data_IF_100241036284
#
_entry.id   IF_100241036284
#
_cell.length_a   1.000
_cell.length_b   1.000
_cell.length_c   1.000
_cell.angle_alpha   90.00
_cell.angle_beta   90.00
_cell.angle_gamma   90.00
#
_symmetry.space_group_name_H-M   'P 1'
#
loop_
_entity.id
_entity.type
_entity.pdbx_description
1 polymer ?
#
# COMPACT_ATOMS: atom_id res chain seq x y z
N UNK A 1 -26.76 12.96 0.87
CA UNK A 1 -25.47 12.63 0.92
C UNK A 1 -25.12 11.10 2.01
N UNK A 2 -25.75 9.93 2.61
CA UNK A 2 -25.88 8.70 3.48
C UNK A 2 -24.06 9.10 4.01
N UNK A 3 -23.77 9.63 5.21
CA UNK A 3 -22.03 9.41 5.19
C UNK A 3 -22.44 7.88 5.52
N UNK A 4 -21.34 7.35 4.47
CA UNK A 4 -21.06 5.76 5.00
C UNK A 4 -19.63 6.16 6.09
N UNK A 5 -19.52 5.36 6.80
CA UNK A 5 -18.13 5.64 8.04
C UNK A 5 -16.75 6.06 7.47
N UNK A 6 -15.78 7.02 7.25
CA UNK A 6 -14.75 7.04 7.57
C UNK A 6 -14.26 5.89 8.28
N UNK A 7 -12.99 4.74 7.41
CA UNK A 7 -12.00 3.47 8.08
C UNK A 7 -12.85 3.12 9.41
N UNK A 8 -13.64 2.17 9.54
CA UNK A 8 -13.96 1.57 10.28
C UNK A 8 -14.02 0.32 10.52
N UNK A 9 -13.01 -0.30 11.68
CA UNK A 9 -12.69 -1.39 12.14
C UNK A 9 -13.41 -2.38 11.30
N UNK A 10 -14.85 -2.25 11.55
CA UNK A 10 -16.32 -2.98 11.38
C UNK A 10 -16.25 -2.88 10.42
N UNK A 11 -16.24 -2.08 9.39
CA UNK A 11 -16.30 -2.42 7.83
C UNK A 11 -15.07 -3.16 7.24
N UNK A 12 -14.01 -2.53 7.77
CA UNK A 12 -12.90 -3.31 7.39
C UNK A 12 -13.01 -5.02 7.86
N UNK A 13 -13.36 -5.47 8.67
CA UNK A 13 -13.98 -6.42 9.04
C UNK A 13 -14.69 -7.28 8.30
N UNK A 14 -15.78 -6.46 8.61
CA UNK A 14 -16.82 -6.88 6.99
C UNK A 14 -15.98 -7.69 5.58
N UNK A 15 -15.64 -6.69 5.01
CA UNK A 15 -15.16 -6.38 3.77
C UNK A 15 -13.46 -7.77 3.40
N UNK A 16 -13.20 -8.26 4.65
CA UNK A 16 -11.86 -8.94 4.99
C UNK A 16 -12.92 -10.83 6.09
N UNK A 17 -14.17 -10.28 5.63
CA UNK A 17 -14.56 -11.83 6.06
C UNK A 17 -15.13 -12.49 5.26
N UNK A 18 -13.94 -13.97 5.35
CA UNK A 18 -14.39 -15.22 4.42
C UNK A 18 -15.76 -15.61 4.59
N UNK A 19 -16.83 -15.34 3.70
CA UNK A 19 -18.17 -15.70 3.50
C UNK A 19 -18.28 -16.90 3.32
N UNK A 20 -19.45 -18.21 3.29
CA UNK A 20 -19.63 -19.25 2.52
C UNK A 20 -19.81 -18.71 1.28
N UNK A 21 -19.28 -20.31 0.66
CA UNK A 21 -19.37 -20.39 -0.89
C UNK A 21 -20.87 -19.86 -1.82
N UNK A 22 -21.61 -19.89 -0.88
CA UNK A 22 -22.90 -19.71 -1.35
C UNK A 22 -23.52 -18.21 -1.63
N UNK A 23 -22.71 -17.38 -0.59
CA UNK A 23 -23.06 -16.06 -0.32
C UNK A 23 -21.54 -15.79 -1.28
N UNK A 24 -20.81 -15.97 -1.06
CA UNK A 24 -19.48 -15.50 -2.27
C UNK A 24 -20.19 -15.43 -3.08
N UNK A 25 -20.87 -16.72 -4.17
CA UNK A 25 -21.49 -17.01 -5.59
C UNK A 25 -22.23 -15.32 -5.49
N UNK A 26 -23.63 -15.35 -4.64
CA UNK A 26 -24.04 -13.98 -5.10
C UNK A 26 -23.66 -12.99 -4.97
N UNK A 27 -22.86 -12.39 -3.94
CA UNK A 27 -22.11 -11.65 -3.93
C UNK A 27 -21.32 -11.05 -5.53
N UNK A 28 -20.87 -11.97 -5.94
CA UNK A 28 -19.74 -12.01 -7.06
C UNK A 28 -20.93 -11.99 -8.64
N UNK A 29 -22.00 -12.87 -8.39
CA UNK A 29 -23.49 -12.63 -9.61
C UNK A 29 -23.62 -11.12 -9.25
N UNK A 30 -23.97 -10.10 -8.10
CA UNK A 30 -24.46 -9.00 -7.78
C UNK A 30 -22.86 -7.91 -8.40
N UNK A 31 -22.13 -8.17 -8.05
CA UNK A 31 -20.76 -7.26 -8.68
C UNK A 31 -20.46 -7.46 -10.03
N UNK A 32 -20.76 -8.81 -10.79
CA UNK A 32 -20.80 -8.92 -12.42
C UNK A 32 -21.56 -8.05 -12.93
N UNK A 33 -22.91 -8.53 -12.26
CA UNK A 33 -24.18 -7.46 -13.11
C UNK A 33 -23.85 -6.01 -13.27
N UNK A 34 -23.44 -5.14 -11.78
CA UNK A 34 -23.15 -3.73 -11.38
C UNK A 34 -21.82 -3.49 -12.50
N UNK A 35 -20.63 -3.96 -12.35
CA UNK A 35 -19.04 -3.96 -13.06
C UNK A 35 -19.48 -3.95 -14.81
N UNK A 36 -20.57 -4.78 -14.72
CA UNK A 36 -21.07 -4.75 -16.56
C UNK A 36 -22.17 -3.29 -16.74
N UNK A 37 -23.00 -3.18 -15.70
CA UNK A 37 -23.71 -2.48 -16.53
C UNK A 37 -23.19 -0.72 -16.03
N UNK A 38 -22.01 -0.89 -15.15
CA UNK A 38 -21.43 0.80 -15.41
C UNK A 38 -20.23 0.88 -16.04
N UNK A 39 -19.54 -0.26 -16.73
CA UNK A 39 -18.24 -0.42 -17.51
C UNK A 39 -18.42 -1.07 -18.81
N UNK A 40 -19.33 -1.80 -19.28
CA UNK A 40 -20.13 -2.66 -20.25
C UNK A 40 -18.90 -3.41 -20.76
N UNK A 41 -18.11 -3.61 -20.00
CA UNK A 41 -16.97 -4.95 -20.45
C UNK A 41 -17.84 -6.47 -19.50
N UNK A 42 -17.74 -7.16 -20.67
CA UNK A 42 -17.94 -8.31 -20.29
C UNK A 42 -16.61 -9.05 -19.30
N UNK A 43 -15.56 -8.43 -19.90
CA UNK A 43 -14.13 -9.07 -19.40
C UNK A 43 -13.98 -8.79 -18.10
N UNK A 44 -14.45 -7.35 -17.53
CA UNK A 44 -14.21 -6.78 -16.24
C UNK A 44 -14.93 -7.71 -15.21
N UNK A 45 -16.76 -7.85 -16.08
CA UNK A 45 -17.44 -8.03 -15.36
C UNK A 45 -17.01 -10.08 -14.71
N UNK A 46 -16.32 -10.57 -15.70
CA UNK A 46 -16.40 -12.16 -15.02
C UNK A 46 -14.61 -11.94 -14.87
N UNK A 47 -13.79 -11.01 -14.67
CA UNK A 47 -12.50 -10.87 -13.54
C UNK A 47 -12.96 -10.52 -12.71
N UNK A 48 -14.00 -9.99 -12.13
CA UNK A 48 -14.85 -9.76 -10.65
C UNK A 48 -15.86 -10.60 -9.92
N UNK A 49 -16.18 -11.25 -11.07
CA UNK A 49 -16.75 -12.43 -10.51
C UNK A 49 -16.40 -13.32 -9.79
N UNK A 50 -15.32 -13.92 -10.59
CA UNK A 50 -13.54 -14.71 -10.17
C UNK A 50 -13.58 -14.38 -9.04
N UNK A 51 -12.59 -12.82 -8.45
CA UNK A 51 -12.22 -12.51 -7.46
C UNK A 51 -13.00 -12.57 -6.46
N UNK A 52 -14.27 -12.09 -6.37
CA UNK A 52 -15.36 -11.73 -5.18
C UNK A 52 -15.32 -13.54 -4.81
N UNK A 53 -15.03 -14.63 -5.44
CA UNK A 53 -15.41 -15.73 -5.77
C UNK A 53 -14.37 -16.38 -5.11
N UNK A 54 -12.70 -15.94 -5.30
CA UNK A 54 -12.08 -16.49 -4.73
C UNK A 54 -11.55 -15.39 -3.08
N UNK A 55 -12.52 -14.68 -2.51
CA UNK A 55 -12.71 -13.66 -1.53
C UNK A 55 -11.79 -12.58 -1.25
N UNK A 56 -11.35 -12.40 -2.26
CA UNK A 56 -11.06 -10.85 -2.89
C UNK A 56 -12.17 -9.55 -2.53
N UNK A 57 -12.99 -10.05 -1.85
CA UNK A 57 -14.69 -8.91 -1.79
C UNK A 57 -14.13 -7.00 -1.60
N UNK A 58 -13.00 -7.37 -0.49
CA UNK A 58 -12.50 -5.61 -0.18
C UNK A 58 -11.53 -5.28 -1.69
N UNK A 59 -10.83 -5.57 -2.27
CA UNK A 59 -10.31 -4.91 -3.50
C UNK A 59 -12.12 -4.79 -4.45
N UNK A 60 -12.42 -5.80 -4.67
CA UNK A 60 -13.59 -5.70 -6.03
C UNK A 60 -14.63 -4.59 -5.41
N UNK A 61 -14.87 -4.50 -4.71
CA UNK A 61 -15.75 -3.54 -3.49
C UNK A 61 -15.35 -1.81 -4.14
N UNK A 62 -14.09 -1.55 -3.28
CA UNK A 62 -13.67 -0.66 -3.62
C UNK A 62 -12.93 -0.21 -5.37
N UNK A 63 -13.01 -1.39 -6.44
CA UNK A 63 -12.75 -1.09 -7.37
C UNK A 63 -14.34 -0.78 -7.85
N UNK A 64 -15.27 -1.50 -7.59
CA UNK A 64 -16.78 -0.99 -7.97
C UNK A 64 -16.99 0.13 -8.02
N UNK A 65 -16.74 0.85 -6.66
CA UNK A 65 -16.95 2.29 -6.34
C UNK A 65 -16.03 3.36 -6.75
N UNK A 66 -14.93 3.01 -7.29
CA UNK A 66 -13.91 3.37 -8.50
C UNK A 66 -15.05 4.04 -9.63
N UNK A 67 -15.32 2.66 -10.16
CA UNK A 67 -15.84 3.01 -11.87
C UNK A 67 -17.16 3.61 -11.52
N UNK A 68 -17.96 3.44 -10.26
CA UNK A 68 -19.05 4.53 -9.95
C UNK A 68 -18.98 5.45 -10.04
N UNK A 69 -17.34 6.11 -9.38
CA UNK A 69 -17.33 7.40 -9.08
C UNK A 69 -16.60 7.96 -10.84
N UNK A 70 -16.14 6.96 -11.57
CA UNK A 70 -15.32 7.75 -13.05
C UNK A 70 -16.74 7.50 -13.94
N UNK A 71 -17.94 6.99 -13.86
CA UNK A 71 -18.89 6.71 -14.82
C UNK A 71 -19.57 8.12 -14.51
N UNK A 72 -19.86 8.25 -13.27
CA UNK A 72 -21.11 9.35 -12.69
C UNK A 72 -20.18 10.45 -12.53
N UNK A 73 -19.37 10.63 -12.47
CA UNK A 73 -18.41 11.68 -11.63
C UNK A 73 -18.91 12.21 -10.20
N UNK A 74 -20.06 11.57 -9.84
CA UNK A 74 -19.85 12.17 -8.39
C UNK A 74 -18.91 11.30 -7.37
N UNK A 75 -18.51 11.50 -6.54
CA UNK A 75 -17.66 10.99 -5.45
C UNK A 75 -18.39 10.36 -4.25
N UNK A 76 -18.56 9.14 -4.15
CA UNK A 76 -19.70 8.36 -3.40
C UNK A 76 -18.82 8.15 -2.62
N UNK A 77 -17.53 7.56 -2.22
CA UNK A 77 -16.68 7.32 -1.38
C UNK A 77 -15.43 7.81 -1.75
N UNK A 78 -14.81 8.76 -0.81
CA UNK A 78 -13.53 9.09 -1.23
C UNK A 78 -11.95 8.04 -0.71
N UNK A 79 -11.47 7.24 -1.44
CA UNK A 79 -10.59 6.40 -1.74
C UNK A 79 -9.29 7.07 -3.12
N UNK A 80 -8.72 7.82 -2.47
CA UNK A 80 -7.97 8.50 -3.80
C UNK A 80 -6.64 7.49 -3.96
N UNK A 81 -5.73 7.11 -2.84
CA UNK A 81 -5.01 6.23 -2.67
C UNK A 81 -5.33 5.03 -3.32
N UNK A 82 -6.77 4.22 -3.65
CA UNK A 82 -6.84 2.85 -4.14
C UNK A 82 -6.25 2.99 -5.41
N UNK A 83 -5.35 2.23 -5.71
CA UNK A 83 -4.32 0.90 -6.93
C UNK A 83 -5.79 -0.19 -7.14
N UNK A 84 -6.72 0.57 -8.25
CA UNK A 84 -7.80 0.34 -8.66
C UNK A 84 -7.08 -1.14 -9.78
N UNK A 85 -5.82 -0.96 -10.40
CA UNK A 85 -5.54 -2.22 -11.10
C UNK A 85 -5.04 -3.25 -10.58
N UNK A 86 -4.82 -3.57 -9.13
CA UNK A 86 -4.19 -4.78 -8.67
C UNK A 86 -5.28 -6.10 -9.18
N UNK A 87 -4.45 -6.79 -9.35
CA UNK A 87 -4.97 -8.07 -9.49
C UNK A 87 -5.69 -8.03 -10.83
N UNK A 88 -5.53 -7.17 -11.72
CA UNK A 88 -6.43 -7.38 -12.55
C UNK A 88 -5.62 -7.85 -13.74
N UNK A 89 -5.59 -8.69 -15.14
CA UNK A 89 -5.36 -9.70 -15.78
C UNK A 89 -4.56 -8.36 -17.12
N UNK A 90 -3.63 -8.67 -18.11
CA UNK A 90 -3.73 -7.62 -19.20
C UNK A 90 -5.15 -7.05 -19.70
N UNK A 91 -5.84 -8.19 -20.14
CA UNK A 91 -7.29 -8.04 -20.99
C UNK A 91 -8.09 -7.11 -20.37
N UNK A 92 -8.43 -7.26 -18.95
CA UNK A 92 -9.10 -6.61 -17.92
C UNK A 92 -7.88 -5.21 -17.83
N UNK A 93 -7.13 -4.96 -17.99
CA UNK A 93 -5.94 -3.62 -17.79
C UNK A 93 -6.71 -2.55 -19.58
N UNK A 94 -6.53 -3.05 -20.68
CA UNK A 94 -6.71 -2.78 -21.70
C UNK A 94 -8.37 -2.49 -21.73
N UNK A 95 -9.46 -2.95 -20.71
CA UNK A 95 -10.64 -2.71 -20.76
C UNK A 95 -10.96 -1.54 -20.13
N UNK A 96 -10.07 -1.30 -19.02
CA UNK A 96 -9.76 -0.33 -17.88
C UNK A 96 -9.66 1.11 -19.08
N UNK A 97 -8.61 0.99 -19.44
CA UNK A 97 -8.29 1.53 -20.28
C UNK A 97 -9.04 2.42 -21.76
N UNK A 98 -9.70 1.62 -22.18
CA UNK A 98 -11.16 1.53 -22.86
C UNK A 98 -12.38 2.19 -22.29
N UNK A 99 -12.53 1.73 -21.04
CA UNK A 99 -13.45 2.53 -20.22
C UNK A 99 -12.91 3.81 -20.11
N UNK A 100 -12.00 4.39 -19.58
CA UNK A 100 -11.31 5.47 -19.18
C UNK A 100 -10.94 6.59 -20.87
N UNK A 101 -11.08 5.89 -22.07
CA UNK A 101 -10.70 6.50 -22.88
C UNK A 101 -12.57 7.32 -23.48
N UNK A 102 -13.10 7.12 -22.61
CA UNK A 102 -14.62 7.53 -23.34
C UNK A 102 -14.82 8.18 -22.28
N UNK A 103 -13.99 8.82 -20.89
CA UNK A 103 -14.28 9.67 -19.96
C UNK A 103 -13.78 11.11 -20.33
N UNK A 104 -14.14 12.25 -20.05
CA UNK A 104 -13.85 13.60 -20.30
C UNK A 104 -12.34 13.60 -19.95
N UNK A 105 -11.60 14.19 -20.93
CA UNK A 105 -9.81 14.86 -20.31
C UNK A 105 -9.89 15.61 -19.56
N UNK A 106 -9.37 15.01 -18.02
CA UNK A 106 -9.07 15.56 -16.97
C UNK A 106 -8.29 14.98 -16.17
N UNK A 107 -7.54 15.99 -14.89
CA UNK A 107 -6.41 15.49 -14.44
C UNK A 107 -6.32 14.08 -13.63
N UNK A 108 -7.80 13.94 -13.33
CA UNK A 108 -8.29 13.09 -12.70
C UNK A 108 -8.25 11.84 -13.70
N UNK A 109 -8.61 11.76 -14.76
CA UNK A 109 -8.13 10.41 -16.00
C UNK A 109 -7.10 10.16 -16.28
N UNK A 110 -6.06 11.42 -16.42
CA UNK A 110 -4.74 11.21 -17.14
C UNK A 110 -4.00 10.51 -15.90
N UNK A 111 -3.95 10.68 -14.70
CA UNK A 111 -3.75 10.34 -13.51
C UNK A 111 -4.07 8.57 -13.50
N UNK A 112 -5.44 8.53 -13.67
CA UNK A 112 -5.72 7.25 -13.68
C UNK A 112 -5.07 5.93 -14.89
N UNK A 113 -5.13 6.85 -16.01
CA UNK A 113 -4.19 6.46 -17.28
C UNK A 113 -3.05 6.07 -16.99
N UNK A 114 -2.23 6.89 -16.62
CA UNK A 114 -0.91 6.72 -15.74
C UNK A 114 -0.94 5.02 -14.85
N UNK A 115 -1.83 5.18 -14.10
CA UNK A 115 -1.74 3.75 -13.41
C UNK A 115 -2.24 2.78 -14.12
N UNK A 116 -2.61 2.64 -15.35
CA UNK A 116 -2.73 1.90 -16.06
C UNK A 116 -1.90 1.26 -16.91
N UNK A 117 -0.82 2.42 -17.22
CA UNK A 117 0.04 2.16 -18.21
C UNK A 117 1.56 1.59 -17.34
N UNK A 118 1.34 1.83 -15.83
CA UNK A 118 2.05 1.20 -15.39
C UNK A 118 1.94 -0.17 -14.77
N UNK A 119 0.53 -0.56 -14.51
CA UNK A 119 0.03 -1.83 -15.02
C UNK A 119 0.30 -2.70 -15.71
N UNK A 120 0.64 -1.94 -17.20
CA UNK A 120 0.68 -2.76 -18.02
C UNK A 120 2.33 -3.28 -18.17
N UNK A 121 2.54 -1.98 -17.79
CA UNK A 121 4.44 -2.21 -17.90
C UNK A 121 4.94 -3.25 -16.82
N UNK A 122 4.51 -3.43 -15.25
CA UNK A 122 5.00 -4.28 -14.87
C UNK A 122 4.73 -5.80 -14.93
N UNK A 123 3.58 -5.63 -15.49
CA UNK A 123 3.41 -7.45 -16.32
C UNK A 123 3.96 -7.61 -17.82
N UNK A 124 4.69 -6.90 -18.17
CA UNK A 124 5.86 -7.11 -19.34
C UNK A 124 6.86 -8.05 -18.67
N UNK A 125 7.18 -9.47 -18.75
CA UNK A 125 7.73 -10.06 -18.44
C UNK A 125 9.13 -10.04 -18.75
N UNK A 126 9.34 -9.55 -19.81
CA UNK A 126 10.58 -9.03 -20.37
C UNK A 126 11.01 -7.73 -20.89
N UNK A 127 11.31 -6.99 -20.52
CA UNK A 127 11.41 -5.52 -20.82
C UNK A 127 12.36 -4.89 -21.56
N UNK A 128 12.53 -5.96 -22.26
CA UNK A 128 13.50 -5.86 -23.39
C UNK A 128 13.69 -4.95 -24.59
N UNK A 129 12.24 -4.45 -24.90
CA UNK A 129 12.10 -3.99 -26.58
C UNK A 129 11.33 -2.88 -26.28
N UNK A 130 11.08 -2.13 -25.15
CA UNK A 130 10.10 -1.02 -25.74
C UNK A 130 10.32 0.17 -24.73
N UNK A 131 11.46 0.86 -25.28
CA UNK A 131 11.58 2.28 -24.91
C UNK A 131 10.61 3.07 -25.17
N UNK A 132 10.01 3.13 -26.26
CA UNK A 132 8.64 3.62 -26.49
C UNK A 132 7.74 4.00 -25.16
N UNK A 133 6.93 2.42 -24.85
CA UNK A 133 5.76 2.75 -23.94
C UNK A 133 6.50 3.65 -22.88
N UNK A 134 7.93 3.36 -21.91
CA UNK A 134 8.71 4.46 -21.15
C UNK A 134 9.31 5.45 -21.21
N UNK A 135 9.49 6.13 -22.58
CA UNK A 135 9.07 7.33 -23.15
C UNK A 135 7.71 7.91 -23.11
N UNK A 136 6.80 7.37 -23.11
CA UNK A 136 5.10 7.62 -23.29
C UNK A 136 5.10 7.70 -21.76
N UNK A 137 5.51 6.97 -20.84
CA UNK A 137 5.51 7.01 -19.62
C UNK A 137 5.86 8.25 -19.10
N UNK A 138 7.06 8.84 -19.02
CA UNK A 138 8.02 9.69 -19.34
C UNK A 138 6.94 10.93 -19.19
N UNK A 139 6.98 11.08 -20.62
CA UNK A 139 5.72 11.98 -21.40
C UNK A 139 4.80 12.54 -20.56
N UNK A 140 3.90 11.22 -20.35
CA UNK A 140 2.55 11.41 -19.27
C UNK A 140 2.87 12.19 -18.25
N UNK A 141 3.54 11.28 -17.64
CA UNK A 141 3.95 11.76 -16.07
C UNK A 141 4.56 13.55 -15.99
N UNK A 142 5.21 13.91 -17.02
CA UNK A 142 5.76 15.15 -16.87
C UNK A 142 4.42 16.11 -17.45
N UNK A 143 3.32 15.63 -18.18
CA UNK A 143 2.46 16.51 -18.53
C UNK A 143 1.65 16.65 -17.18
N UNK A 144 1.63 15.64 -16.75
CA UNK A 144 0.14 15.73 -15.93
C UNK A 144 1.17 16.57 -14.43
N UNK A 145 2.27 16.33 -14.23
CA UNK A 145 3.08 16.98 -13.32
C UNK A 145 2.55 18.67 -13.50
N UNK A 146 2.96 19.35 -14.87
CA UNK A 146 3.15 20.70 -14.88
C UNK A 146 1.68 21.20 -15.47
N UNK A 147 0.34 19.75 -14.98
CA UNK A 147 -1.03 20.38 -15.13
C UNK A 147 -1.09 20.87 -13.24
N UNK A 148 -0.78 19.62 -12.83
CA UNK A 148 -1.30 19.93 -11.22
C UNK A 148 -0.38 21.04 -10.46
N UNK A 149 -1.30 21.55 -9.36
CA UNK A 149 -0.64 22.47 -9.10
C UNK A 149 -1.20 23.18 -7.38
N UNK A 150 -0.95 23.77 -6.63
CA UNK A 150 -1.15 23.85 -5.53
C UNK A 150 -2.74 24.42 -5.33
N UNK A 151 -4.03 23.89 -4.61
CA UNK A 151 -5.17 24.02 -4.49
C UNK A 151 -5.12 25.58 -4.36
N UNK A 152 -6.07 26.55 -4.55
CA UNK A 152 -5.97 28.22 -4.55
C UNK A 152 -6.11 28.75 -3.24
N UNK A 153 -7.22 27.83 -2.09
CA UNK A 153 -7.68 27.94 -1.37
C UNK A 153 -7.55 26.84 -0.41
N UNK A 154 -7.19 26.89 1.05
CA UNK A 154 -7.55 26.23 2.56
C UNK A 154 -8.56 26.08 2.58
N UNK A 155 -9.73 25.41 2.08
CA UNK A 155 -10.67 24.95 2.38
C UNK A 155 -11.05 24.52 3.39
N UNK A 156 -11.29 25.06 4.49
CA UNK A 156 -11.37 24.82 6.63
C UNK A 156 -11.97 23.39 6.32
N UNK A 157 -10.45 23.22 6.50
CA UNK A 157 -10.17 21.33 7.05
C UNK A 157 -11.63 21.36 7.58
N UNK A 158 -12.37 20.45 7.12
CA UNK A 158 -13.67 19.61 7.90
C UNK A 158 -12.65 18.97 9.13
N UNK A 159 -13.55 19.81 10.40
CA UNK A 159 -12.51 19.61 11.43
C UNK A 159 -13.10 17.67 12.05
N UNK A 160 -11.39 16.97 11.67
CA UNK A 160 -11.99 15.70 11.86
C UNK A 160 -12.01 15.07 12.80
N UNK A 161 -13.45 14.84 13.46
CA UNK A 161 -13.52 14.01 15.09
C UNK A 161 -12.75 13.37 15.37
N UNK A 162 -12.30 13.21 16.61
CA UNK A 162 -10.92 11.94 17.08
C UNK A 162 -12.09 10.89 16.88
N UNK A 163 -11.75 9.53 16.03
CA UNK A 163 -11.85 8.42 16.02
C UNK A 163 -12.01 8.04 17.20
N UNK A 164 -13.12 7.41 17.89
CA UNK A 164 -13.05 6.14 18.45
C UNK A 164 -12.31 5.21 18.14
N UNK A 165 -11.00 4.67 19.24
CA UNK A 165 -10.66 3.00 18.92
C UNK A 165 -11.14 2.19 18.79
N UNK A 166 -11.23 1.68 17.77
CA UNK A 166 -12.29 0.32 17.80
C UNK A 166 -11.43 -0.81 17.74
N UNK A 167 -10.03 -0.55 18.14
CA UNK A 167 -8.58 -2.02 17.47
C UNK A 167 -9.43 -2.97 19.04
N UNK A 168 -9.58 -4.28 18.45
CA UNK A 168 -9.98 -5.31 19.47
C UNK A 168 -8.64 -5.79 20.18
N UNK A 169 -8.56 -4.98 21.42
CA UNK A 169 -6.83 -5.09 22.19
C UNK A 169 -7.07 -7.29 22.34
N UNK A 170 -7.90 -7.24 23.25
CA UNK A 170 -7.77 -8.75 23.84
C UNK A 170 -7.58 -9.92 22.16
N UNK A 171 -8.02 -9.40 21.34
CA UNK A 171 -7.60 -10.38 19.66
C UNK A 171 -6.11 -10.40 19.24
N UNK A 172 -6.08 -9.10 19.28
CA UNK A 172 -4.68 -8.62 19.13
C UNK A 172 -3.65 -9.24 19.57
N UNK A 173 -4.38 -9.18 21.17
CA UNK A 173 -2.90 -10.12 22.33
C UNK A 173 -3.07 -11.46 21.88
N UNK A 174 -4.34 -12.01 21.50
CA UNK A 174 -4.14 -13.46 21.37
C UNK A 174 -3.37 -13.85 19.68
N UNK A 175 -3.92 -13.01 19.03
CA UNK A 175 -2.88 -13.21 17.36
C UNK A 175 -1.28 -13.04 18.06
N UNK A 176 -0.20 -11.73 18.44
CA UNK A 176 0.77 -11.80 19.26
C UNK A 176 1.09 -12.99 19.97
N UNK A 177 0.47 -13.35 20.72
CA UNK A 177 0.80 -14.74 21.23
C UNK A 177 0.93 -15.53 20.50
N UNK A 178 0.06 -15.80 19.53
CA UNK A 178 0.11 -17.30 18.76
C UNK A 178 1.36 -17.13 17.87
N UNK A 179 1.68 -15.66 17.00
CA UNK A 179 2.48 -15.39 16.61
C UNK A 179 4.30 -15.75 17.08
N UNK A 180 4.55 -15.01 18.27
CA UNK A 180 4.94 -15.61 19.48
C UNK A 180 5.70 -17.22 19.17
N UNK A 181 4.55 -17.70 19.60
CA UNK A 181 4.90 -19.37 19.79
C UNK A 181 5.15 -19.87 18.12
N UNK A 182 4.88 -19.24 17.11
CA UNK A 182 4.56 -19.83 15.60
C UNK A 182 6.27 -19.93 15.21
N UNK A 183 6.62 -18.37 15.74
CA UNK A 183 8.25 -17.80 15.27
C UNK A 183 8.96 -19.03 16.07
N UNK A 184 8.62 -19.03 17.62
CA UNK A 184 9.29 -19.59 18.57
C UNK A 184 9.55 -21.55 17.87
N UNK A 185 8.72 -21.83 17.47
CA UNK A 185 8.60 -23.34 17.25
C UNK A 185 9.50 -23.32 16.04
N UNK A 186 9.99 -22.27 14.83
CA UNK A 186 10.51 -22.28 14.32
C UNK A 186 11.69 -21.83 13.95
N UNK A 187 12.32 -21.41 14.96
CA UNK A 187 13.72 -20.50 15.32
C UNK A 187 14.24 -19.68 14.67
N UNK A 188 12.74 -18.26 14.51
CA UNK A 188 12.87 -17.63 13.49
C UNK A 188 12.84 -16.08 14.14
N UNK A 189 13.86 -15.19 14.54
CA UNK A 189 13.92 -14.60 14.99
C UNK A 189 13.03 -13.80 14.34
N UNK A 190 11.90 -12.45 15.30
CA UNK A 190 10.74 -11.09 14.92
C UNK A 190 10.72 -10.16 15.63
N UNK A 191 10.35 -8.98 15.49
CA UNK A 191 10.24 -8.21 16.35
C UNK A 191 9.06 -7.45 15.93
N UNK A 192 8.54 -6.35 16.79
CA UNK A 192 7.67 -5.25 16.46
C UNK A 192 8.46 -4.06 16.17
N UNK A 193 7.50 -3.72 15.46
CA UNK A 193 7.89 -2.70 14.27
C UNK A 193 6.60 -1.46 14.16
N UNK A 194 6.99 -0.37 13.02
CA UNK A 194 6.24 0.79 12.78
C UNK A 194 5.04 1.06 14.10
N UNK A 195 3.38 1.07 13.39
CA UNK A 195 2.63 1.36 14.71
C UNK A 195 2.60 0.65 15.87
N UNK A 196 2.83 -1.01 15.89
CA UNK A 196 2.92 -1.67 17.44
C UNK A 196 3.90 -1.85 17.78
N UNK A 197 5.24 -0.93 17.45
CA UNK A 197 6.30 -1.00 18.22
C UNK A 197 6.21 0.61 18.55
N UNK A 198 5.36 1.24 18.24
CA UNK A 198 4.93 3.09 18.73
C UNK A 198 4.30 2.85 19.81
N UNK A 199 2.79 2.13 19.71
CA UNK A 199 2.64 1.69 20.29
C UNK A 199 2.83 1.36 22.18
N UNK A 200 3.78 -0.21 21.57
CA UNK A 200 4.51 -0.24 22.89
C UNK A 200 5.70 0.81 23.43
N UNK A 201 6.09 1.80 23.04
CA UNK A 201 7.11 2.85 23.41
C UNK A 201 6.10 4.05 24.15
N UNK A 202 5.00 4.17 23.45
CA UNK A 202 4.68 5.29 23.86
C UNK A 202 3.27 5.58 24.72
N UNK A 203 2.88 4.70 24.16
CA UNK A 203 1.11 4.17 25.11
C UNK A 203 1.25 2.78 25.67
N UNK A 204 2.61 2.22 25.88
CA UNK A 204 2.92 1.07 26.77
C UNK A 204 1.63 0.09 26.42
N UNK A 205 1.39 -0.12 25.14
CA UNK A 205 0.51 -1.17 24.81
C UNK A 205 -0.10 -0.96 23.38
N UNK A 206 -1.27 -1.63 22.46
CA UNK A 206 -1.55 -1.43 21.33
C UNK A 206 -2.23 -0.06 21.34
N UNK A 207 -2.08 0.83 19.68
CA UNK A 207 -2.40 1.98 19.66
C UNK A 207 -3.86 2.12 19.47
N UNK A 208 -5.18 2.60 20.14
CA UNK A 208 -6.25 2.21 20.46
C UNK A 208 -6.32 2.51 18.42
N UNK A 209 -6.45 2.94 18.15
CA UNK A 209 -6.85 3.69 16.72
C UNK A 209 -6.11 2.72 15.63
N UNK A 210 -5.27 1.75 16.13
CA UNK A 210 -4.72 0.66 14.66
C UNK A 210 -5.70 -0.03 13.89
N UNK A 211 -5.08 -0.64 13.35
CA UNK A 211 -5.83 -1.89 12.33
C UNK A 211 -5.30 -3.46 12.26
N UNK A 212 -4.23 -2.85 12.50
CA UNK A 212 -3.50 -4.67 12.18
C UNK A 212 -1.95 -4.58 13.61
N UNK A 213 -1.57 -5.85 13.38
CA UNK A 213 -0.15 -6.32 13.94
C UNK A 213 1.17 -5.74 13.15
N UNK A 214 2.17 -4.74 13.38
CA UNK A 214 3.60 -4.92 12.50
C UNK A 214 4.33 -5.43 13.24
N UNK A 215 4.59 -6.40 12.38
CA UNK A 215 6.43 -7.07 12.95
C UNK A 215 7.33 -7.31 11.67
N UNK A 216 8.68 -7.44 11.86
CA UNK A 216 9.66 -7.64 10.93
C UNK A 216 10.21 -8.76 10.94
N UNK A 217 10.99 -9.05 10.36
CA UNK A 217 11.73 -10.29 10.16
C UNK A 217 12.94 -9.96 9.11
N UNK A 218 13.97 -10.55 9.56
CA UNK A 218 15.15 -9.91 8.70
C UNK A 218 15.63 -11.27 7.22
N UNK A 219 15.81 -10.58 6.37
CA UNK A 219 15.39 -11.60 5.12
C UNK A 219 16.67 -12.77 4.94
N UNK A 220 18.16 -12.53 5.62
CA UNK A 220 19.08 -12.97 5.68
C UNK A 220 18.77 -14.62 6.64
N UNK A 221 17.55 -14.36 7.41
CA UNK A 221 17.75 -15.76 8.42
C UNK A 221 16.69 -16.25 8.42
N UNK A 222 15.69 -16.05 7.04
CA UNK A 222 15.03 -17.05 6.81
C UNK A 222 14.91 -17.39 5.23
N UNK A 223 14.41 -18.45 4.88
CA UNK A 223 13.93 -18.90 3.65
C UNK A 223 12.24 -18.42 3.33
N UNK A 224 12.14 -17.79 2.94
CA UNK A 224 10.97 -17.42 2.47
C UNK A 224 9.83 -18.22 1.98
N UNK A 225 9.95 -18.96 1.04
CA UNK A 225 9.39 -20.26 0.58
C UNK A 225 8.73 -21.26 1.73
N UNK A 226 9.72 -21.62 2.55
CA UNK A 226 9.40 -22.13 3.96
C UNK A 226 8.62 -22.07 5.03
N UNK A 227 8.93 -20.66 4.77
CA UNK A 227 8.30 -19.63 5.86
C UNK A 227 6.80 -19.52 5.64
N UNK A 228 6.62 -19.37 4.07
CA UNK A 228 5.13 -18.93 3.68
C UNK A 228 4.52 -20.28 3.49
N UNK A 229 4.94 -21.48 3.58
CA UNK A 229 4.14 -22.52 3.29
C UNK A 229 4.40 -23.39 4.62
N UNK A 230 4.73 -23.33 6.06
CA UNK A 230 4.86 -22.88 7.12
C UNK A 230 3.69 -22.78 7.73
N UNK A 231 3.00 -21.53 7.15
CA UNK A 231 2.22 -20.42 7.71
C UNK A 231 1.11 -21.06 7.10
N UNK A 232 1.23 -21.60 6.05
CA UNK A 232 -0.26 -21.93 5.28
C UNK A 232 -0.55 -23.20 6.10
N UNK A 233 0.00 -23.92 6.63
CA UNK A 233 0.26 -25.06 7.21
C UNK A 233 -0.33 -24.80 8.42
N UNK A 234 -0.60 -23.52 9.54
CA UNK A 234 -0.84 -23.13 10.35
C UNK A 234 -2.69 -22.92 10.70
N UNK A 235 -3.30 -23.60 11.29
CA UNK A 235 -4.80 -23.10 12.08
C UNK A 235 -5.10 -22.20 12.30
N UNK A 236 -3.93 -21.22 12.86
CA UNK A 236 -4.20 -19.72 12.96
C UNK A 236 -3.91 -18.89 12.27
N UNK A 237 -2.90 -18.47 10.93
CA UNK A 237 -2.81 -18.06 10.45
C UNK A 237 -3.22 -18.62 8.85
N UNK A 238 -3.92 -17.49 7.94
CA UNK A 238 -4.54 -17.45 6.68
C UNK A 238 -3.35 -16.24 6.25
N UNK A 239 -2.57 -16.96 5.33
CA UNK A 239 -1.42 -15.93 4.07
C UNK A 239 -2.64 -14.86 2.90
N UNK A 240 -2.79 -14.10 3.61
CA UNK A 240 -3.82 -13.14 2.62
C UNK A 240 -3.39 -12.61 1.19
N UNK A 241 -2.34 -11.90 1.43
CA UNK A 241 -1.28 -11.29 0.24
C UNK A 241 0.03 -11.62 0.61
N UNK A 242 1.42 -11.90 -0.22
CA UNK A 242 2.39 -12.06 -0.89
C UNK A 242 2.77 -11.02 -1.51
N UNK A 243 3.66 -9.58 -0.89
CA UNK A 243 4.10 -8.58 -1.67
C UNK A 243 5.57 -8.26 -1.96
N UNK A 244 5.40 -7.88 -3.08
CA UNK A 244 7.13 -8.03 -3.89
C UNK A 244 7.00 -6.48 -4.03
N UNK A 245 8.32 -6.06 -4.09
CA UNK A 245 8.38 -4.60 -4.64
C UNK A 245 9.17 -4.83 -6.02
N UNK A 246 9.19 -4.73 -7.00
CA UNK A 246 9.89 -4.40 -8.40
C UNK A 246 10.27 -3.36 -8.91
N UNK A 247 11.82 -3.36 -8.64
CA UNK A 247 12.49 -2.02 -8.89
C UNK A 247 12.67 -1.87 -10.65
N UNK A 248 13.01 -1.47 -11.45
CA UNK A 248 13.45 -1.00 -12.56
C UNK A 248 15.18 -0.87 -12.52
N UNK A 249 15.87 -1.80 -13.44
CA UNK A 249 16.91 -1.50 -13.54
C UNK A 249 17.79 -1.66 -14.58
N UNK A 250 18.22 -0.93 -15.24
CA UNK A 250 19.12 -0.19 -16.13
C UNK A 250 19.84 -1.09 -16.75
N UNK A 251 20.16 -1.83 -17.85
CA UNK A 251 21.78 -2.75 -17.94
C UNK A 251 22.43 -1.76 -18.85
N UNK A 252 21.59 -1.60 -19.77
CA UNK A 252 22.23 -0.81 -21.20
C UNK A 252 21.16 0.28 -21.67
N UNK A 253 21.58 1.52 -22.40
CA UNK A 253 21.10 2.22 -22.69
C UNK A 253 19.78 1.97 -23.56
N UNK A 254 19.17 0.72 -23.39
CA UNK A 254 18.04 0.13 -24.48
C UNK A 254 17.26 -0.95 -23.62
N UNK A 255 17.99 -1.31 -22.62
CA UNK A 255 17.97 -2.54 -22.01
C UNK A 255 17.23 -2.65 -20.39
N UNK A 256 16.19 -2.93 -20.11
CA UNK A 256 15.96 -2.58 -18.72
C UNK A 256 15.61 -4.14 -17.93
N UNK A 257 15.80 -4.25 -16.51
CA UNK A 257 15.10 -5.73 -16.16
C UNK A 257 14.03 -4.95 -14.70
N UNK A 258 13.25 -6.21 -14.21
CA UNK A 258 12.84 -5.77 -12.85
C UNK A 258 13.41 -6.40 -11.97
N UNK A 259 14.26 -6.11 -10.66
CA UNK A 259 14.58 -6.28 -9.60
C UNK A 259 13.54 -6.69 -9.01
N UNK A 260 12.90 -8.06 -8.09
CA UNK A 260 12.03 -8.17 -7.54
C UNK A 260 12.25 -8.78 -6.06
N UNK A 261 12.07 -7.78 -5.05
CA UNK A 261 12.17 -7.99 -3.83
C UNK A 261 10.68 -8.47 -2.83
N UNK A 262 10.90 -9.54 -1.98
CA UNK A 262 10.04 -9.64 -1.46
C UNK A 262 9.74 -8.84 -0.07
N UNK A 263 8.38 -7.84 0.16
CA UNK A 263 8.16 -6.96 1.00
C UNK A 263 7.92 -6.86 2.72
N UNK A 264 6.26 -7.47 2.13
CA UNK A 264 4.97 -7.86 3.04
C UNK A 264 5.07 -9.01 2.92
N UNK A 265 4.36 -10.28 4.11
CA UNK A 265 3.51 -11.20 3.92
C UNK A 265 2.60 -10.95 4.88
N UNK A 266 1.22 -10.52 4.19
CA UNK A 266 0.12 -10.03 4.82
C UNK A 266 -0.83 -11.66 5.53
N UNK A 267 -1.19 -11.25 6.45
CA UNK A 267 -1.85 -12.71 7.38
C UNK A 267 -3.00 -12.17 8.20
N UNK A 268 -3.76 -13.17 8.18
CA UNK A 268 -5.11 -12.91 8.61
C UNK A 268 -5.37 -13.99 9.82
N UNK A 269 -5.14 -13.70 11.20
CA UNK A 269 -5.11 -14.60 12.36
C UNK A 269 -7.12 -14.99 12.45
N UNK A 270 -7.07 -16.23 12.77
CA UNK A 270 -8.45 -16.41 13.27
C UNK A 270 -9.77 -15.71 13.85
N UNK A 271 -9.18 -15.18 14.57
CA UNK A 271 -9.87 -14.06 15.36
C UNK A 271 -10.05 -12.67 14.53
N UNK A 272 -9.66 -12.31 13.18
CA UNK A 272 -9.80 -11.34 12.43
C UNK A 272 -8.60 -10.10 12.62
N UNK A 273 -7.77 -10.68 13.30
CA UNK A 273 -6.84 -9.30 13.49
C UNK A 273 -5.97 -9.78 12.44
N UNK A 274 -5.42 -8.45 11.41
CA UNK A 274 -4.36 -8.76 10.48
C UNK A 274 -2.93 -8.32 11.07
N UNK A 275 -2.30 -8.96 10.07
CA UNK A 275 -0.71 -8.86 10.48
C UNK A 275 0.53 -8.89 9.70
N UNK A 276 0.86 -7.79 9.39
CA UNK A 276 1.85 -7.45 8.19
C UNK A 276 3.25 -7.93 8.89
N UNK A 277 3.68 -8.91 8.23
CA UNK A 277 5.07 -9.06 8.31
C UNK A 277 5.76 -8.76 7.41
N UNK A 278 6.91 -7.80 7.74
CA UNK A 278 7.52 -7.05 7.04
C UNK A 278 8.93 -7.35 6.75
N UNK A 279 9.52 -7.88 5.49
CA UNK A 279 11.23 -8.36 5.70
C UNK A 279 11.87 -7.22 5.09
N UNK A 280 12.70 -7.48 6.20
CA UNK A 280 14.13 -6.07 6.51
C UNK A 280 15.78 -7.09 5.72
N UNK A 281 15.46 -5.79 4.71
CA UNK A 281 17.23 -5.97 4.11
C UNK A 281 18.41 -5.05 4.87
N UNK A 282 19.75 -5.42 4.86
CA UNK A 282 20.58 -4.98 5.27
C UNK A 282 21.48 -4.89 4.11
N UNK A 283 21.31 -3.33 3.81
CA UNK A 283 22.52 -3.01 2.68
C UNK A 283 23.22 -1.88 3.40
N UNK A 284 24.43 -2.61 3.64
CA UNK A 284 26.07 -1.59 4.53
C UNK A 284 26.11 -0.97 5.46
N UNK A 285 25.19 -0.03 5.78
CA UNK A 285 25.32 0.75 7.12
C UNK A 285 23.74 0.93 6.92
N UNK A 286 22.71 0.58 5.73
CA UNK A 286 20.55 0.79 5.94
C UNK A 286 20.43 -0.77 6.04
N UNK A 287 19.57 -0.64 6.65
CA UNK A 287 18.58 -1.24 7.33
C UNK A 287 17.18 -1.16 6.61
N UNK A 288 16.85 -1.57 5.72
CA UNK A 288 15.22 -0.93 4.97
C UNK A 288 13.86 -2.07 5.31
N UNK A 289 13.20 -1.36 4.90
CA UNK A 289 11.96 -1.91 4.76
C UNK A 289 10.80 -1.75 3.43
N UNK A 290 9.73 -2.10 3.47
CA UNK A 290 8.92 -1.48 2.17
C UNK A 290 7.71 -2.08 1.90
N UNK A 291 7.17 -1.60 0.95
CA UNK A 291 5.77 -2.31 0.24
C UNK A 291 5.98 -2.13 -0.89
N UNK A 292 5.18 -2.59 -1.72
CA UNK A 292 5.27 -2.17 -3.33
C UNK A 292 6.24 -1.18 -4.18
N UNK A 293 5.34 0.27 -3.00
CA UNK A 293 5.81 1.34 -3.45
C UNK A 293 5.84 2.51 -2.26
N UNK A 294 6.72 2.09 -1.15
CA UNK A 294 7.51 2.84 -0.17
C UNK A 294 8.39 2.00 0.06
N UNK A 295 9.92 2.55 0.60
CA UNK A 295 11.00 1.64 0.73
C UNK A 295 11.38 2.78 2.31
N UNK A 296 11.64 2.53 3.59
CA UNK A 296 11.80 3.34 4.87
C UNK A 296 13.33 2.38 5.23
N UNK A 297 14.01 3.46 5.00
CA UNK A 297 15.40 3.37 5.45
C UNK A 297 15.56 3.82 6.56
N UNK A 298 16.22 2.21 7.67
CA UNK A 298 16.96 2.99 9.22
C UNK A 298 18.14 2.88 8.78
N UNK A 299 18.55 3.36 9.93
CA UNK A 299 20.07 3.18 10.47
C UNK A 299 20.21 1.49 11.33
N UNK A 300 21.21 0.30 10.76
CA UNK A 300 21.42 -1.07 11.61
C UNK A 300 20.95 -0.75 12.53
N UNK A 301 20.36 -1.41 13.25
CA UNK A 301 19.43 -1.62 14.91
C UNK A 301 19.61 -2.98 15.33
N UNK A 302 20.12 -3.05 16.51
CA UNK A 302 19.97 -4.65 17.53
C UNK A 302 18.59 -4.71 18.13
N UNK A 303 18.60 -5.81 18.69
CA UNK A 303 17.26 -6.29 19.12
C UNK A 303 17.29 -6.02 20.35
N UNK A 304 16.27 -5.49 21.41
CA UNK A 304 16.42 -5.90 22.57
C UNK A 304 14.75 -5.79 23.19
N UNK A 305 14.48 -7.10 24.09
CA UNK A 305 13.74 -7.50 24.64
C UNK A 305 12.40 -6.51 25.11
N UNK A 306 11.12 -7.26 25.01
CA UNK A 306 10.10 -6.07 25.77
C UNK A 306 8.69 -6.89 25.71
N UNK A 307 7.82 -6.36 26.53
CA UNK A 307 6.81 -6.78 26.49
C UNK A 307 5.80 -5.95 26.28
N UNK A 308 4.76 -6.45 25.39
CA UNK A 308 3.95 -5.97 24.79
C UNK A 308 2.49 -6.60 25.14
N UNK A 309 1.27 -6.30 26.29
CA UNK A 309 0.52 -6.54 26.36
C UNK A 309 0.58 -7.72 27.06
N UNK A 310 1.65 -8.31 27.56
CA UNK A 310 1.94 -9.49 28.39
C UNK A 310 2.27 -10.55 27.47
N UNK A 311 2.81 -10.17 26.50
CA UNK A 311 3.52 -10.79 25.42
C UNK A 311 4.95 -10.66 25.45
N UNK A 312 5.93 -11.43 25.57
CA UNK A 312 7.45 -11.23 25.65
C UNK A 312 8.06 -10.86 24.10
N UNK A 313 8.34 -9.83 23.65
CA UNK A 313 8.59 -9.41 22.23
C UNK A 313 9.77 -9.23 22.38
N UNK A 314 10.60 -9.04 21.19
CA UNK A 314 11.72 -8.26 20.67
C UNK A 314 11.79 -6.82 19.74
N UNK A 315 12.55 -5.92 20.10
CA UNK A 315 12.17 -4.61 19.02
C UNK A 315 13.58 -3.63 19.26
N UNK A 316 13.48 -2.91 17.99
CA UNK A 316 14.93 -1.89 18.44
C UNK A 316 15.30 -1.40 19.44
N UNK A 317 16.58 -1.98 19.86
CA UNK A 317 17.20 -1.44 21.00
C UNK A 317 17.20 0.16 21.34
N UNK A 318 17.64 1.05 20.44
CA UNK A 318 17.40 2.26 20.33
C UNK A 318 16.10 3.00 20.06
N UNK A 319 14.99 2.71 20.81
CA UNK A 319 13.77 2.51 20.65
C UNK A 319 13.32 4.15 20.03
N UNK A 320 14.54 5.40 20.85
CA UNK A 320 14.19 6.85 20.66
C UNK A 320 14.71 6.73 19.39
N UNK A 321 15.81 6.69 18.31
CA UNK A 321 16.21 6.72 17.06
C UNK A 321 15.79 6.33 16.47
N UNK A 322 15.08 5.22 16.25
CA UNK A 322 14.10 4.08 15.61
C UNK A 322 12.72 4.97 15.22
N UNK A 323 12.46 5.35 16.17
CA UNK A 323 10.99 6.21 16.00
C UNK A 323 11.03 7.39 15.40
N UNK A 324 12.16 7.99 16.09
CA UNK A 324 12.59 9.78 15.10
C UNK A 324 12.88 9.44 13.56
N UNK A 325 13.62 8.49 13.18
CA UNK A 325 13.62 8.13 11.67
C UNK A 325 12.54 7.84 10.73
N UNK A 326 11.53 7.26 11.81
CA UNK A 326 10.14 6.77 11.27
C UNK A 326 9.11 7.75 11.22
N UNK A 327 9.38 8.39 12.16
CA UNK A 327 8.02 9.46 12.27
C UNK A 327 8.27 10.85 12.77
N UNK A 328 9.53 11.29 13.15
CA UNK A 328 10.21 12.44 13.76
C UNK A 328 10.06 12.70 14.96
N UNK A 329 9.08 14.06 15.31
CA UNK A 329 8.80 14.06 16.62
C UNK A 329 7.62 12.98 16.85
N UNK A 330 7.88 11.84 17.43
CA UNK A 330 6.91 10.74 17.27
C UNK A 330 6.34 10.39 18.67
N UNK A 331 6.82 11.26 19.87
CA UNK A 331 6.40 11.58 21.46
C UNK A 331 4.78 12.49 21.50
N UNK A 332 4.65 13.25 19.92
CA UNK A 332 3.18 14.32 20.13
C UNK A 332 2.30 13.23 19.25
N UNK A 333 1.43 12.61 19.79
CA UNK A 333 0.38 11.84 18.39
C UNK A 333 -0.06 13.09 17.50
N UNK A 334 0.47 12.26 15.86
CA UNK A 334 -0.57 12.84 14.64
C UNK A 334 -1.41 12.21 14.69
N UNK A 335 -2.70 13.04 14.21
CA UNK A 335 -3.90 12.84 14.09
C UNK A 335 -3.98 12.30 12.86
N UNK A 336 -3.36 12.31 11.55
CA UNK A 336 -4.13 12.88 10.19
C UNK A 336 -2.48 12.12 9.65
N UNK A 337 -1.76 11.20 10.22
CA UNK A 337 -1.08 10.38 9.48
C UNK A 337 -0.95 9.74 8.44
N UNK A 338 0.23 9.95 7.51
CA UNK A 338 -0.01 9.27 5.77
C UNK A 338 1.76 8.68 5.94
N UNK A 339 1.69 7.55 5.89
CA UNK A 339 3.27 7.06 5.04
C UNK A 339 3.85 7.26 4.35
N UNK A 340 3.23 8.01 3.63
CA UNK A 340 3.58 8.13 1.90
C UNK A 340 4.55 9.90 2.27
N UNK A 341 3.94 10.52 3.68
CA UNK A 341 4.56 12.11 3.28
C UNK A 341 4.89 12.19 5.04
N UNK A 342 4.43 11.45 6.14
CA UNK A 342 4.78 11.92 7.57
C UNK A 342 6.00 10.61 7.93
N UNK A 343 6.91 10.10 7.14
CA UNK A 343 7.64 9.02 7.16
C UNK A 343 9.15 9.80 7.07
N UNK A 344 9.81 10.37 7.66
CA UNK A 344 11.37 11.00 7.27
C UNK A 344 11.94 10.09 6.34
N UNK A 345 12.34 8.67 6.83
CA UNK A 345 12.88 7.83 6.70
C UNK A 345 12.48 7.28 5.41
N UNK A 346 11.32 8.19 4.52
CA UNK A 346 11.28 7.25 2.91
C UNK A 346 12.00 7.50 2.13
N UNK A 347 12.41 6.66 1.47
CA UNK A 347 13.48 6.46 0.12
C UNK A 347 12.51 6.37 -0.69
N UNK A 348 13.07 6.71 -1.80
CA UNK A 348 12.61 6.66 -3.64
C UNK A 348 12.53 4.90 -3.72
N UNK A 349 11.38 4.66 -4.17
CA UNK A 349 11.47 2.90 -5.15
C UNK A 349 11.61 3.35 -6.91
N UNK A 350 12.31 3.24 -6.90
CA UNK A 350 12.22 3.13 -8.91
C UNK A 350 11.67 2.27 -9.74
N UNK A 351 10.17 2.72 -9.53
CA UNK A 351 9.00 1.54 -10.17
C UNK A 351 7.90 2.84 -10.24
N UNK A 352 7.54 2.21 -11.77
CA UNK A 352 6.31 3.42 -12.30
C UNK A 352 4.90 3.17 -11.15
N UNK A 353 4.65 2.49 -10.35
CA UNK A 353 3.64 2.64 -9.03
C UNK A 353 4.22 3.98 -8.23
N UNK A 354 5.40 4.26 -7.81
CA UNK A 354 5.41 5.15 -6.62
C UNK A 354 5.19 6.05 -7.79
N UNK A 355 5.88 6.39 -8.80
CA UNK A 355 5.71 7.89 -9.73
C UNK A 355 3.69 7.92 -9.74
N UNK A 356 3.58 6.96 -10.37
CA UNK A 356 2.38 7.07 -10.44
C UNK A 356 1.16 7.50 -9.27
N UNK A 357 0.98 7.11 -8.22
CA UNK A 357 1.27 7.37 -6.79
C UNK A 357 1.34 8.83 -6.24
N UNK A 358 2.95 9.36 -6.73
CA UNK A 358 2.36 11.00 -6.30
C UNK A 358 2.03 11.32 -6.79
N UNK A 359 1.81 11.36 -8.39
CA UNK A 359 0.89 12.10 -9.26
C UNK A 359 -0.38 12.32 -8.82
N UNK A 360 -0.85 11.29 -8.28
CA UNK A 360 -2.38 11.20 -7.64
C UNK A 360 -2.33 11.63 -6.63
N UNK A 361 -1.68 11.52 -5.77
CA UNK A 361 -1.53 12.50 -4.40
C UNK A 361 -1.87 14.02 -4.66
N UNK A 362 -0.17 14.48 -5.53
CA UNK A 362 -0.55 15.94 -5.93
C UNK A 362 -1.87 16.35 -6.60
N UNK A 363 -2.24 15.52 -7.20
CA UNK A 363 -4.04 15.89 -8.19
C UNK A 363 -5.20 15.66 -7.24
N UNK A 364 -4.87 15.03 -6.21
CA UNK A 364 -6.01 14.54 -5.27
C UNK A 364 -5.42 15.73 -3.76
N UNK A 365 -4.75 16.32 -3.86
CA UNK A 365 -4.39 17.55 -2.65
C UNK A 365 -5.59 18.15 -2.69
N UNK A 366 -6.52 18.44 -1.80
CA UNK A 366 -7.28 19.54 -1.24
C UNK A 366 -6.83 20.14 -0.45
N UNK A 367 -5.50 19.91 0.24
CA UNK A 367 -4.84 20.65 1.22
C UNK A 367 -3.58 21.54 0.77
N UNK A 368 -3.01 22.43 0.64
CA UNK A 368 -2.18 23.62 0.40
C UNK A 368 -0.70 22.55 0.88
N UNK A 369 -1.05 22.54 2.28
CA UNK A 369 0.16 21.72 3.22
C UNK A 369 -0.36 20.46 2.90
N UNK A 370 -0.74 19.81 2.43
CA UNK A 370 -0.64 18.33 1.79
C UNK A 370 0.07 18.36 0.21
N UNK A 371 -0.07 18.85 -0.55
CA UNK A 371 0.34 19.44 -1.95
C UNK A 371 1.52 19.69 -1.13
N UNK A 372 2.44 20.28 -0.80
CA UNK A 372 3.75 21.04 -0.21
C UNK A 372 4.48 19.83 0.28
N UNK A 373 3.90 19.27 1.01
CA UNK A 373 4.72 17.76 1.62
C UNK A 373 4.91 16.95 0.80
N UNK A 374 3.59 16.65 -0.44
CA UNK A 374 4.12 15.88 -1.17
C UNK A 374 5.01 16.22 -2.60
N UNK A 375 5.27 17.19 -2.51
CA UNK A 375 6.52 17.93 -3.55
C UNK A 375 7.43 17.72 -2.93
N UNK A 376 7.79 18.00 -1.35
CA UNK A 376 8.80 18.28 -0.44
C UNK A 376 9.38 16.82 -0.30
N UNK A 377 8.71 15.66 -0.06
CA UNK A 377 9.14 14.85 -0.79
C UNK A 377 9.94 14.07 -2.08
N UNK A 378 9.21 14.79 -2.71
CA UNK A 378 9.46 13.92 -4.69
C UNK A 378 10.68 14.65 -4.73
N UNK A 379 11.34 16.09 -4.50
CA UNK A 379 12.24 16.51 -4.37
C UNK A 379 13.24 16.34 -3.32
N UNK A 380 13.10 15.65 -2.15
CA UNK A 380 13.89 15.11 -1.19
C UNK A 380 14.70 13.73 -1.98
N UNK A 381 13.89 13.23 -2.65
CA UNK A 381 13.63 12.15 -3.35
C UNK A 381 14.82 12.14 -4.61
N UNK A 382 14.80 13.52 -5.17
CA UNK A 382 15.89 13.77 -6.16
C UNK A 382 15.22 13.41 -7.44
N UNK A 383 13.32 13.06 -7.55
CA UNK A 383 12.74 12.76 -8.33
C UNK A 383 12.30 14.22 -9.31
N UNK A 384 12.36 15.40 -8.37
CA UNK A 384 12.18 17.00 -8.98
C UNK A 384 13.31 17.42 -8.88
N UNK A 385 13.66 18.53 -9.76
CA UNK A 385 14.98 19.19 -9.51
C UNK A 385 14.44 20.17 -8.71
N UNK A 386 15.88 21.34 -8.40
CA UNK A 386 15.43 22.69 -7.93
C UNK A 386 14.71 23.42 -9.24
N UNK A 387 14.93 23.31 -9.89
CA UNK A 387 13.88 24.10 -11.26
C UNK A 387 12.96 23.50 -11.41
N UNK A 388 12.42 22.62 -10.49
CA UNK A 388 10.86 21.85 -10.74
C UNK A 388 10.50 20.99 -11.88
N UNK A 389 11.73 20.50 -12.82
CA UNK A 389 11.78 19.43 -13.71
C UNK A 389 11.62 18.25 -13.20
N UNK A 390 11.07 16.87 -13.80
CA UNK A 390 10.97 15.71 -13.60
C UNK A 390 12.52 15.47 -13.95
N UNK A 391 13.21 14.72 -13.02
CA UNK A 391 14.77 13.52 -13.25
C UNK A 391 13.95 12.60 -13.71
N UNK A 392 13.72 12.14 -15.15
CA UNK A 392 13.66 10.75 -15.58
C UNK A 392 14.75 9.81 -15.69
N UNK A 393 16.12 10.43 -15.42
CA UNK A 393 17.15 9.31 -14.90
C UNK A 393 16.69 8.32 -13.59
N UNK A 394 15.98 9.29 -12.66
CA UNK A 394 15.61 9.05 -11.08
C UNK A 394 14.08 7.62 -11.47
N UNK A 395 13.60 7.40 -12.15
CA UNK A 395 12.48 6.04 -13.04
C UNK A 395 13.78 5.08 -13.02
N UNK A 396 15.01 5.15 -12.62
CA UNK A 396 15.94 3.54 -13.32
C UNK A 396 17.11 3.52 -12.12
N UNK A 397 17.09 2.31 -11.24
CA UNK A 397 18.31 1.78 -10.88
C UNK A 397 19.44 2.21 -12.09
N UNK A 398 20.68 2.77 -11.84
CA UNK A 398 22.07 2.63 -12.14
C UNK A 398 22.36 1.18 -11.80
#
# INVERSE_FOLDING_TARGET
MIPIPKKSYFLIKILNTRYPLWLRFFLAVGESLFVWGVSFSKTLSCGGFNRIYRNELKTEFRRLVWFLNRRTGIQWIEDSMFNFTEGLSVDELYEVDSFLNKRHDSLKIMTDKLFVKAALLQKKKNFIQNERDVLDFQHDLKEIFAKTHAPKVLNESCKKNDRIGDFPISKARRALSDVALFFKSHDIPWFVISGTFLGLIRDQGFLAHDYDIDIGIFSHQVDFDNLVSSIRGNENFEVVKVEYQKSICKTNENSFFYDQKLTIIKLRHRQGVTIDIFIHYIEENTCWHGSSIHRWDNEVFSLKEYVLDGVSVRGPENADLYLTENYGEWKIPVKDFSCSTGTPNLSLVRNFFFFSFFMRKLQASIDPRDYEKTVNVLMRQKFLSADGNISTEALFSN
#
